data_IF_518851520409
#
_entry.id   IF_518851520409
#
_cell.length_a   1.000
_cell.length_b   1.000
_cell.length_c   1.000
_cell.angle_alpha   90.00
_cell.angle_beta   90.00
_cell.angle_gamma   90.00
#
_symmetry.space_group_name_H-M   'P 1'
#
loop_
_entity.id
_entity.type
_entity.pdbx_description
1 polymer ?
#
# COMPACT_ATOMS: atom_id res chain seq x y z
N UNK A 1 13.82 40.30 3.05
CA UNK A 1 12.24 40.43 2.93
C UNK A 1 12.24 38.81 3.17
N UNK A 2 12.96 38.13 3.93
CA UNK A 2 13.01 36.38 4.09
C UNK A 2 11.29 35.85 4.14
N UNK A 3 11.34 35.58 2.69
CA UNK A 3 9.98 34.62 2.56
C UNK A 3 9.99 33.37 3.25
N UNK A 4 9.21 33.35 4.26
CA UNK A 4 8.82 32.30 5.14
C UNK A 4 8.37 31.02 4.13
N UNK A 5 9.08 29.83 3.77
CA UNK A 5 8.65 29.02 2.77
C UNK A 5 7.18 28.63 3.34
N UNK A 6 5.87 28.69 3.33
CA UNK A 6 5.04 27.52 3.29
C UNK A 6 5.48 27.04 3.62
N UNK A 7 5.13 26.39 5.26
CA UNK A 7 5.66 25.08 5.53
C UNK A 7 4.07 23.97 4.95
N UNK A 8 4.30 23.37 4.27
CA UNK A 8 3.61 21.71 3.92
C UNK A 8 2.96 21.00 4.64
N UNK A 9 1.75 20.93 5.89
CA UNK A 9 1.20 20.21 6.61
C UNK A 9 0.74 18.99 6.01
N UNK A 10 0.45 19.03 4.87
CA UNK A 10 -0.51 18.10 3.87
C UNK A 10 0.11 17.49 2.79
N UNK A 11 -0.16 16.15 2.57
CA UNK A 11 0.48 16.23 1.16
C UNK A 11 -0.79 16.92 -0.15
N UNK A 12 -1.82 17.32 -0.32
CA UNK A 12 -2.49 17.69 -1.23
C UNK A 12 -2.18 18.99 -1.14
N UNK A 13 -1.39 19.69 -0.37
CA UNK A 13 -0.61 21.03 -0.20
C UNK A 13 0.42 21.22 -1.22
N UNK A 14 0.89 20.33 -1.37
CA UNK A 14 2.68 19.76 -2.03
C UNK A 14 2.63 20.35 -3.28
N UNK A 15 3.56 21.14 -3.58
CA UNK A 15 3.84 21.48 -5.24
C UNK A 15 4.25 20.85 -5.92
N UNK A 16 4.55 19.38 -5.37
CA UNK A 16 5.18 17.78 -6.31
C UNK A 16 3.89 17.15 -6.13
N UNK A 17 3.15 17.38 -5.88
CA UNK A 17 1.89 15.78 -5.35
C UNK A 17 1.91 15.19 -6.66
N UNK A 18 1.72 15.41 -7.51
CA UNK A 18 1.75 14.71 -8.72
C UNK A 18 2.62 13.66 -9.00
N UNK A 19 3.99 14.25 -8.93
CA UNK A 19 5.36 13.27 -8.68
C UNK A 19 5.48 12.81 -7.44
N UNK A 20 4.49 13.00 -6.71
CA UNK A 20 4.71 12.16 -5.39
C UNK A 20 3.82 11.00 -5.72
N UNK A 21 2.83 11.09 -6.35
CA UNK A 21 1.74 9.84 -6.46
C UNK A 21 2.23 8.92 -7.55
N UNK A 22 2.71 9.66 -8.29
CA UNK A 22 3.39 8.75 -9.87
C UNK A 22 4.46 8.05 -9.16
N UNK A 23 5.35 8.40 -8.22
CA UNK A 23 6.42 7.39 -7.77
C UNK A 23 5.39 6.60 -7.18
N UNK A 24 4.48 6.89 -5.69
CA UNK A 24 4.08 5.56 -4.87
C UNK A 24 3.30 5.02 -5.60
N UNK A 25 2.35 5.37 -6.50
CA UNK A 25 1.52 4.48 -7.79
C UNK A 25 2.41 3.15 -8.41
N UNK A 26 3.63 4.07 -9.14
CA UNK A 26 4.19 3.02 -9.48
C UNK A 26 5.50 1.84 -9.16
N UNK A 27 5.49 2.02 -7.33
CA UNK A 27 6.42 1.42 -7.02
C UNK A 27 5.92 -0.22 -6.95
N UNK A 28 4.76 -0.59 -6.46
CA UNK A 28 4.01 -1.80 -6.77
C UNK A 28 4.32 -2.71 -7.81
N UNK A 29 4.15 -1.97 -8.92
CA UNK A 29 4.19 -2.78 -10.29
C UNK A 29 5.85 -2.28 -11.00
N UNK A 30 6.80 -2.52 -10.09
CA UNK A 30 8.43 -2.53 -10.69
C UNK A 30 8.22 -4.09 -10.96
N UNK A 31 8.81 -4.40 -12.00
CA UNK A 31 8.66 -6.06 -12.02
C UNK A 31 10.29 -6.22 -11.72
N UNK A 32 10.29 -7.32 -12.24
CA UNK A 32 11.64 -7.85 -11.24
C UNK A 32 13.27 -7.48 -12.22
N UNK A 33 12.66 -7.30 -13.78
CA UNK A 33 13.70 -7.12 -14.30
C UNK A 33 13.82 -5.43 -14.07
N UNK A 34 13.03 -4.46 -13.87
CA UNK A 34 12.88 -3.18 -13.47
C UNK A 34 13.74 -3.40 -11.99
N UNK A 35 13.65 -4.32 -11.24
CA UNK A 35 14.45 -3.79 -10.32
C UNK A 35 15.91 -4.54 -10.24
N UNK A 36 16.12 -5.21 -10.90
CA UNK A 36 17.33 -5.48 -11.58
C UNK A 36 18.27 -3.72 -12.61
N UNK A 37 17.40 -3.42 -12.82
CA UNK A 37 17.79 -2.35 -13.89
C UNK A 37 17.84 -0.85 -12.86
N UNK A 38 16.61 -0.85 -12.16
CA UNK A 38 17.03 0.41 -10.78
C UNK A 38 18.33 -0.05 -9.77
N UNK A 39 18.80 -1.02 -9.54
CA UNK A 39 20.03 -1.87 -8.80
C UNK A 39 21.36 -1.54 -9.73
N UNK A 40 21.31 -1.91 -10.77
CA UNK A 40 22.38 -1.27 -11.34
C UNK A 40 22.50 0.10 -11.59
N UNK A 41 20.96 0.76 -12.25
CA UNK A 41 21.77 2.38 -11.94
C UNK A 41 21.83 3.49 -10.97
N UNK A 42 21.63 2.43 -9.58
CA UNK A 42 22.02 2.94 -8.44
C UNK A 42 23.59 3.03 -8.14
N UNK A 43 23.83 4.15 -7.31
CA UNK A 43 25.76 4.56 -7.20
C UNK A 43 25.66 5.34 -6.27
N UNK A 44 26.51 4.73 -4.90
CA UNK A 44 26.22 5.71 -3.83
C UNK A 44 27.31 6.27 -3.96
N UNK A 45 27.35 7.61 -3.77
CA UNK A 45 28.22 8.87 -3.68
C UNK A 45 28.36 10.03 -2.30
N UNK A 46 29.49 10.70 -2.15
CA UNK A 46 29.34 11.45 -1.41
C UNK A 46 28.47 12.16 -1.38
N UNK A 47 28.65 12.99 -3.19
CA UNK A 47 27.32 13.94 -3.14
C UNK A 47 25.80 13.33 -3.14
N UNK A 48 25.67 12.23 -3.36
CA UNK A 48 24.39 11.53 -3.00
C UNK A 48 23.96 11.55 -1.58
N UNK A 49 25.15 10.97 -1.24
CA UNK A 49 25.06 11.15 0.41
C UNK A 49 24.35 12.15 1.50
N UNK A 50 24.80 13.30 0.63
CA UNK A 50 24.82 14.74 1.16
C UNK A 50 23.27 15.19 0.56
N UNK A 51 23.12 14.97 -0.15
CA UNK A 51 21.80 15.59 -1.08
C UNK A 51 20.76 14.43 -0.23
N UNK A 52 20.87 13.21 -0.03
CA UNK A 52 19.85 12.49 0.88
C UNK A 52 19.72 12.72 1.93
N UNK A 53 20.62 13.08 3.04
CA UNK A 53 20.97 13.67 4.11
C UNK A 53 20.20 14.95 4.26
N UNK A 54 19.97 16.07 3.38
CA UNK A 54 19.18 17.17 3.45
C UNK A 54 17.64 16.51 2.88
N UNK A 55 17.87 15.48 2.36
CA UNK A 55 16.15 15.16 1.85
C UNK A 55 15.41 14.52 3.22
N UNK A 56 16.29 13.72 4.26
CA UNK A 56 15.67 13.20 4.91
C UNK A 56 15.88 13.92 5.71
N UNK A 57 16.09 15.30 6.39
CA UNK A 57 16.13 16.20 7.55
C UNK A 57 15.16 16.29 7.95
N UNK A 58 14.87 16.56 9.71
CA UNK A 58 13.76 16.56 10.34
C UNK A 58 12.66 18.23 9.74
N UNK A 59 13.37 18.80 9.24
CA UNK A 59 12.99 20.00 8.78
C UNK A 59 12.05 19.99 7.35
N UNK A 60 12.44 19.08 6.61
CA UNK A 60 11.95 18.29 5.05
C UNK A 60 10.55 18.53 5.00
N UNK A 61 10.09 18.59 3.77
CA UNK A 61 8.81 18.88 4.15
C UNK A 61 8.03 17.35 4.29
N UNK A 62 7.10 16.71 5.17
CA UNK A 62 6.33 15.48 5.12
C UNK A 62 7.20 14.37 5.48
N UNK A 63 8.26 14.97 6.47
CA UNK A 63 9.47 14.00 6.57
C UNK A 63 8.71 12.43 7.29
N UNK A 64 7.74 12.60 8.18
CA UNK A 64 6.67 11.42 8.38
C UNK A 64 6.01 10.37 7.68
N UNK A 65 5.71 11.26 6.21
CA UNK A 65 5.26 10.39 5.03
C UNK A 65 5.73 9.74 4.78
N UNK A 66 7.38 9.99 4.40
CA UNK A 66 8.30 9.83 3.62
C UNK A 66 8.89 8.42 4.90
N UNK A 67 9.00 8.35 5.78
CA UNK A 67 9.21 7.62 6.55
C UNK A 67 8.09 6.36 6.82
N UNK A 68 7.06 6.81 6.68
CA UNK A 68 6.03 5.82 6.45
C UNK A 68 5.90 5.34 5.19
N UNK A 69 6.13 5.93 4.34
CA UNK A 69 6.13 5.51 2.56
C UNK A 69 7.60 4.38 2.66
N UNK A 70 8.70 4.28 3.51
CA UNK A 70 9.66 3.50 3.81
C UNK A 70 9.34 2.67 4.20
N UNK A 71 8.65 2.41 5.40
CA UNK A 71 8.32 1.63 5.88
C UNK A 71 7.28 0.23 5.31
N UNK A 72 6.52 1.18 4.47
CA UNK A 72 5.60 0.91 3.46
C UNK A 72 5.76 -0.51 2.26
N UNK A 73 7.25 0.34 2.09
CA UNK A 73 8.19 -0.28 0.44
C UNK A 73 8.83 -1.42 1.22
N UNK A 74 9.28 -1.65 2.82
CA UNK A 74 9.89 -2.81 3.43
C UNK A 74 9.18 -3.21 3.09
N UNK A 75 7.95 -3.54 3.52
CA UNK A 75 6.65 -4.25 3.86
C UNK A 75 6.42 -5.04 2.38
N UNK A 76 6.18 -4.07 1.38
CA UNK A 76 6.02 -4.48 0.41
C UNK A 76 6.95 -5.55 -0.71
N UNK A 77 7.83 -5.79 -0.38
CA UNK A 77 9.35 -6.22 -0.77
C UNK A 77 9.42 -7.11 0.02
N UNK A 78 8.72 -7.20 0.81
CA UNK A 78 9.79 -8.77 2.38
C UNK A 78 9.76 -9.75 1.61
N UNK A 79 9.35 -10.41 0.67
CA UNK A 79 9.48 -11.53 0.42
C UNK A 79 10.52 -11.45 -0.80
N UNK A 80 10.87 -10.41 -1.15
CA UNK A 80 11.96 -9.90 -2.62
C UNK A 80 12.84 -9.49 -1.51
N UNK A 81 13.13 -9.34 -0.48
CA UNK A 81 14.34 -9.08 0.77
C UNK A 81 14.65 -10.42 1.35
N UNK A 82 13.80 -11.57 1.73
CA UNK A 82 13.60 -13.04 1.95
C UNK A 82 14.25 -13.66 1.14
N UNK A 83 13.81 -13.62 -0.06
CA UNK A 83 14.20 -14.13 -1.07
C UNK A 83 13.42 -15.79 -1.03
N UNK A 84 11.65 -15.58 -1.33
CA UNK A 84 11.08 -16.50 -1.47
C UNK A 84 11.11 -17.25 -2.22
N UNK A 85 10.71 -18.57 -2.42
CA UNK A 85 10.60 -19.46 -3.43
C UNK A 85 9.96 -19.03 -4.97
N UNK A 86 8.91 -18.44 -4.51
CA UNK A 86 8.67 -17.83 -6.10
C UNK A 86 8.95 -15.94 -6.65
N UNK A 87 10.05 -16.03 -6.07
CA UNK A 87 11.08 -15.12 -6.21
C UNK A 87 12.16 -15.02 -7.09
N UNK A 88 12.30 -14.20 -8.25
CA UNK A 88 13.34 -14.72 -8.88
C UNK A 88 14.82 -13.59 -9.15
N UNK A 89 14.42 -12.63 -8.54
CA UNK A 89 15.69 -11.63 -8.38
C UNK A 89 16.13 -11.89 -6.83
N UNK A 90 17.30 -11.51 -6.88
CA UNK A 90 18.40 -11.85 -5.46
C UNK A 90 17.99 -10.92 -4.67
N UNK A 91 17.92 -11.37 -3.49
CA UNK A 91 17.65 -10.60 -2.07
C UNK A 91 18.77 -8.99 -2.27
N UNK A 92 19.91 -9.30 -2.70
CA UNK A 92 20.92 -8.44 -2.52
C UNK A 92 20.93 -7.05 -3.72
N UNK A 93 19.97 -7.46 -5.03
CA UNK A 93 19.30 -7.05 -5.76
C UNK A 93 18.33 -5.81 -5.54
N UNK A 94 17.57 -6.53 -4.85
CA UNK A 94 16.08 -6.05 -4.41
C UNK A 94 16.50 -5.11 -3.36
N UNK A 95 17.60 -5.00 -2.46
CA UNK A 95 17.98 -4.58 -1.38
C UNK A 95 18.59 -2.99 -1.45
N UNK A 96 19.49 -3.14 -3.00
CA UNK A 96 19.81 -2.13 -3.85
C UNK A 96 18.95 -1.03 -4.89
N UNK A 97 17.93 -2.02 -5.39
CA UNK A 97 16.91 -1.66 -6.12
C UNK A 97 15.95 -0.56 -5.02
N UNK A 98 15.56 -1.40 -3.69
CA UNK A 98 15.05 -0.08 -2.54
C UNK A 98 15.72 0.73 -2.40
N UNK A 99 16.65 0.90 -2.31
CA UNK A 99 17.72 2.47 -1.80
C UNK A 99 17.22 3.38 -2.91
N UNK A 100 17.29 2.96 -4.18
CA UNK A 100 17.25 3.85 -5.69
C UNK A 100 15.50 4.05 -5.53
N UNK A 101 14.81 3.48 -4.71
CA UNK A 101 13.15 4.00 -4.99
C UNK A 101 13.21 5.17 -3.45
N UNK A 102 14.10 4.65 -2.27
CA UNK A 102 13.81 5.51 -1.48
C UNK A 102 14.23 6.77 -1.69
N UNK A 103 15.37 6.62 -2.41
CA UNK A 103 16.25 8.23 -2.86
C UNK A 103 15.32 8.95 -3.96
N UNK A 104 14.32 7.90 -4.46
CA UNK A 104 13.15 8.92 -5.23
C UNK A 104 12.04 9.54 -4.86
N UNK A 105 11.74 8.30 -3.56
CA UNK A 105 10.69 9.41 -3.03
C UNK A 105 10.80 10.43 -2.13
N UNK A 106 11.91 10.36 -1.64
CA UNK A 106 12.57 10.98 -0.18
C UNK A 106 12.67 12.66 -1.63
N UNK A 107 13.27 12.04 -2.33
CA UNK A 107 13.59 13.54 -3.38
C UNK A 107 12.44 14.27 -3.95
N UNK A 108 11.42 13.22 -4.50
CA UNK A 108 10.10 13.87 -4.60
C UNK A 108 9.12 14.69 -3.67
N UNK A 109 9.15 14.33 -2.14
CA UNK A 109 8.69 15.46 -1.10
C UNK A 109 9.76 15.95 -0.92
N UNK A 110 11.22 15.99 -0.62
CA UNK A 110 12.13 17.43 -0.55
C UNK A 110 12.25 18.04 -1.62
N UNK A 111 11.25 18.02 -2.89
CA UNK A 111 11.67 18.98 -3.70
C UNK A 111 11.45 20.26 -3.78
N UNK A 112 11.07 21.11 -2.36
CA UNK A 112 10.97 22.31 -2.20
C UNK A 112 12.12 22.80 -2.09
N UNK A 113 13.16 22.06 -1.22
CA UNK A 113 14.40 22.51 -0.33
C UNK A 113 15.48 22.05 -0.86
N UNK A 114 15.86 20.91 -2.00
CA UNK A 114 16.43 20.54 -3.14
C UNK A 114 17.11 21.45 -4.30
N UNK A 115 17.96 21.60 -4.31
CA UNK A 115 18.58 22.54 -5.69
C UNK A 115 18.35 21.23 -6.59
N UNK A 116 18.34 22.05 -7.75
CA UNK A 116 18.21 21.20 -9.10
C UNK A 116 18.96 19.85 -9.10
N UNK A 117 20.46 19.98 -9.29
CA UNK A 117 21.11 18.95 -9.21
C UNK A 117 20.99 17.50 -8.03
N UNK A 118 20.96 17.96 -6.18
CA UNK A 118 20.90 17.08 -5.61
C UNK A 118 19.21 15.97 -6.03
N UNK A 119 18.26 16.72 -6.71
CA UNK A 119 17.31 16.40 -6.92
C UNK A 119 17.50 15.45 -8.24
N UNK A 120 17.95 15.92 -8.96
CA UNK A 120 18.40 15.26 -10.35
C UNK A 120 19.00 13.59 -9.95
N UNK A 121 20.21 14.12 -8.82
CA UNK A 121 21.29 13.28 -8.85
C UNK A 121 20.04 12.12 -7.76
N UNK A 122 19.60 12.05 -6.75
CA UNK A 122 18.44 11.02 -6.41
C UNK A 122 17.06 10.85 -7.23
N UNK A 123 16.94 10.63 -8.33
CA UNK A 123 16.19 10.95 -9.04
C UNK A 123 16.76 10.19 -10.22
N UNK A 124 18.16 9.98 -10.73
CA UNK A 124 18.78 9.64 -11.51
C UNK A 124 18.31 8.17 -11.28
N UNK A 125 18.74 7.19 -10.96
CA UNK A 125 18.35 5.57 -10.75
C UNK A 125 16.95 5.55 -11.04
N UNK A 126 16.28 6.53 -10.97
CA UNK A 126 14.33 6.09 -10.94
C UNK A 126 14.02 6.34 -12.19
N UNK A 127 14.49 7.45 -12.84
CA UNK A 127 14.36 8.18 -14.04
C UNK A 127 15.01 7.17 -15.08
N UNK A 128 16.18 6.79 -15.08
CA UNK A 128 16.24 5.75 -15.85
C UNK A 128 15.51 4.36 -16.43
N UNK A 129 15.01 4.50 -15.24
CA UNK A 129 13.96 2.99 -15.57
C UNK A 129 12.55 3.72 -15.85
N UNK A 130 12.47 4.88 -15.39
CA UNK A 130 10.77 5.25 -15.76
C UNK A 130 10.59 7.08 -16.26
N UNK A 131 11.54 7.26 -17.15
CA UNK A 131 11.84 8.29 -17.95
C UNK A 131 10.63 9.43 -18.17
N UNK A 132 9.11 8.84 -18.36
CA UNK A 132 8.29 9.50 -18.05
C UNK A 132 7.15 9.37 -16.55
N UNK A 133 7.12 9.84 -15.92
CA UNK A 133 5.83 10.45 -15.21
C UNK A 133 4.43 9.86 -15.05
N UNK A 134 4.01 8.81 -14.80
CA UNK A 134 3.07 7.93 -14.73
C UNK A 134 2.18 8.61 -14.00
N UNK A 135 1.16 9.37 -14.34
CA UNK A 135 0.22 9.59 -12.72
C UNK A 135 -1.23 8.79 -13.08
N UNK A 136 -1.01 7.47 -12.85
CA UNK A 136 -1.76 6.45 -12.64
C UNK A 136 -1.88 5.73 -11.38
N UNK A 137 -3.19 5.87 -11.00
CA UNK A 137 -3.33 5.14 -9.59
C UNK A 137 -2.40 3.20 -9.64
N UNK A 138 -2.49 2.83 -8.93
CA UNK A 138 -2.21 1.43 -8.79
C UNK A 138 -3.12 0.37 -9.63
N UNK A 139 -2.81 0.01 -10.59
CA UNK A 139 -3.47 -1.06 -10.96
C UNK A 139 -4.16 -2.37 -10.10
N UNK A 140 -5.23 -2.10 -9.74
CA UNK A 140 -5.86 -3.05 -9.02
C UNK A 140 -6.89 -4.42 -9.25
N UNK A 141 -6.58 -4.29 -10.66
CA UNK A 141 -7.03 -5.28 -11.54
C UNK A 141 -8.66 -5.30 -12.11
N UNK A 142 -9.37 -6.17 -12.69
CA UNK A 142 -10.35 -5.92 -13.44
C UNK A 142 -11.47 -5.72 -12.63
N UNK A 143 -11.88 -5.49 -11.02
CA UNK A 143 -12.29 -5.37 -9.76
C UNK A 143 -11.59 -4.06 -9.26
N UNK A 144 -11.41 -3.47 -9.66
CA UNK A 144 -10.56 -1.87 -9.24
C UNK A 144 -11.67 -1.43 -7.90
N UNK A 145 -12.77 -1.08 -8.91
CA UNK A 145 -13.60 0.03 -7.96
C UNK A 145 -14.03 -0.94 -6.87
N UNK A 146 -14.16 -2.11 -6.93
CA UNK A 146 -14.68 -2.62 -5.60
C UNK A 146 -13.74 -3.06 -4.49
N UNK A 147 -12.52 -3.46 -5.34
CA UNK A 147 -11.25 -3.42 -4.33
C UNK A 147 -10.93 -1.85 -3.16
N UNK A 148 -11.60 -0.61 -3.94
CA UNK A 148 -11.20 0.29 -3.66
C UNK A 148 -12.58 0.60 -2.54
N UNK A 149 -13.65 0.40 -3.05
CA UNK A 149 -14.64 0.50 -1.99
C UNK A 149 -14.91 -0.42 -0.60
N UNK A 150 -14.21 -1.66 -1.17
CA UNK A 150 -14.16 -2.61 0.53
C UNK A 150 -13.05 -2.13 1.03
N UNK A 151 -11.95 -1.35 0.72
CA UNK A 151 -10.76 -0.40 1.60
C UNK A 151 -11.44 1.03 2.45
N UNK A 152 -12.71 1.41 1.36
CA UNK A 152 -13.01 2.68 1.66
C UNK A 152 -14.40 2.50 3.12
N UNK A 153 -14.46 1.48 3.25
CA UNK A 153 -15.45 0.74 4.11
C UNK A 153 -14.53 0.11 5.63
N UNK A 154 -13.76 -0.01 5.42
CA UNK A 154 -12.92 -0.49 6.75
C UNK A 154 -12.79 0.65 7.79
N UNK A 155 -12.64 2.07 7.14
CA UNK A 155 -12.48 2.78 8.31
C UNK A 155 -13.80 2.85 8.97
N UNK A 156 -15.01 3.01 8.20
CA UNK A 156 -15.82 3.29 8.26
C UNK A 156 -16.10 2.45 9.74
N UNK A 157 -16.57 0.65 9.15
CA UNK A 157 -16.22 -0.73 10.50
C UNK A 157 -14.98 -0.33 11.29
N UNK A 158 -14.61 0.78 11.29
CA UNK A 158 -13.24 0.68 12.50
C UNK A 158 -13.98 1.94 13.33
N UNK A 159 -14.79 2.79 13.21
CA UNK A 159 -16.03 3.62 14.00
C UNK A 159 -17.11 2.92 14.76
N UNK A 160 -17.19 1.89 14.26
CA UNK A 160 -18.75 0.61 14.50
C UNK A 160 -19.42 1.04 16.19
N UNK A 161 -17.80 1.80 17.05
CA UNK A 161 -18.38 1.44 18.50
C UNK A 161 -19.15 2.93 18.79
N UNK A 162 -19.57 3.61 17.45
CA UNK A 162 -20.28 5.01 17.59
C UNK A 162 -21.30 4.69 16.58
N UNK A 163 -21.45 3.74 15.86
CA UNK A 163 -22.39 3.61 14.35
C UNK A 163 -22.94 2.62 14.37
N UNK A 164 -24.21 1.78 14.94
CA UNK A 164 -24.59 1.10 14.71
C UNK A 164 -25.07 0.22 13.45
N UNK A 165 -25.10 0.74 12.07
CA UNK A 165 -25.12 0.39 11.58
C UNK A 165 -24.01 -0.63 11.09
N UNK A 166 -22.43 0.08 11.20
CA UNK A 166 -21.37 -0.16 11.49
C UNK A 166 -20.76 -1.49 12.02
N UNK A 167 -21.74 -1.42 13.57
CA UNK A 167 -21.97 -2.61 14.47
C UNK A 167 -22.42 -3.83 13.69
N UNK A 168 -23.68 -3.56 13.18
CA UNK A 168 -24.75 -4.56 12.30
C UNK A 168 -23.88 -5.05 11.68
N UNK A 169 -23.09 -4.64 10.39
CA UNK A 169 -21.93 -5.14 9.55
C UNK A 169 -20.75 -5.76 9.35
N UNK A 170 -20.55 -5.70 10.98
CA UNK A 170 -19.31 -6.34 11.60
C UNK A 170 -19.73 -7.43 12.07
N UNK A 171 -20.98 -7.33 12.69
CA UNK A 171 -21.64 -8.61 13.45
C UNK A 171 -21.53 -9.67 12.21
N UNK A 172 -22.18 -9.41 11.26
CA UNK A 172 -22.62 -10.02 9.72
C UNK A 172 -21.24 -10.36 9.56
N UNK A 173 -19.77 -9.75 9.64
CA UNK A 173 -18.61 -10.21 8.90
C UNK A 173 -18.61 -11.11 9.67
N UNK A 174 -18.49 -11.14 11.34
CA UNK A 174 -18.04 -11.51 12.07
C UNK A 174 -18.85 -13.17 12.29
N UNK A 175 -20.15 -12.91 12.02
CA UNK A 175 -21.06 -14.09 11.55
C UNK A 175 -20.28 -15.27 10.31
N UNK A 176 -20.17 -14.14 9.16
CA UNK A 176 -19.43 -15.34 8.20
C UNK A 176 -18.23 -15.41 8.56
N UNK A 177 -17.22 -15.04 8.76
CA UNK A 177 -15.63 -15.59 9.39
C UNK A 177 -15.92 -16.44 10.47
N UNK A 178 -17.14 -16.94 11.27
CA UNK A 178 -17.18 -18.07 12.07
C UNK A 178 -17.64 -19.09 11.58
N UNK A 179 -18.78 -19.16 10.58
CA UNK A 179 -19.68 -20.19 10.29
C UNK A 179 -18.80 -20.76 8.73
N UNK A 180 -17.39 -19.99 8.37
CA UNK A 180 -16.91 -20.25 6.97
C UNK A 180 -16.01 -21.62 7.12
N UNK A 181 -15.82 -22.38 6.11
CA UNK A 181 -14.81 -23.48 6.13
C UNK A 181 -13.60 -22.93 5.93
N UNK A 182 -13.03 -23.04 6.68
CA UNK A 182 -11.61 -22.40 7.36
C UNK A 182 -10.63 -23.33 6.07
N UNK A 183 -10.96 -24.63 6.22
CA UNK A 183 -9.66 -25.38 5.16
C UNK A 183 -9.97 -24.73 3.51
N UNK A 184 -11.19 -24.99 3.21
CA UNK A 184 -11.71 -24.39 1.79
C UNK A 184 -11.27 -22.69 1.36
N UNK A 185 -11.52 -22.25 2.37
CA UNK A 185 -10.62 -20.66 2.33
C UNK A 185 -9.78 -20.75 2.11
N UNK A 186 -9.05 -21.43 3.12
CA UNK A 186 -7.35 -21.54 2.99
C UNK A 186 -6.95 -21.63 1.34
N UNK A 187 -7.87 -22.55 1.20
CA UNK A 187 -7.01 -23.14 -0.30
C UNK A 187 -7.76 -22.13 -1.26
N UNK A 188 -8.51 -22.06 -1.34
CA UNK A 188 -8.84 -20.89 -2.43
C UNK A 188 -7.99 -19.52 -2.30
N UNK A 189 -7.73 -19.12 -0.84
CA UNK A 189 -6.68 -17.90 -0.75
C UNK A 189 -5.53 -18.56 -1.25
N UNK A 190 -4.54 -19.06 -1.26
CA UNK A 190 -3.61 -20.01 -1.61
C UNK A 190 -3.57 -19.91 -2.86
N UNK A 191 -4.75 -20.46 -3.96
CA UNK A 191 -4.74 -20.21 -4.99
C UNK A 191 -4.88 -19.00 -5.46
N UNK A 192 -5.36 -17.76 -5.04
CA UNK A 192 -5.57 -16.23 -5.08
C UNK A 192 -4.21 -16.03 -5.39
N UNK A 193 -3.02 -15.79 -3.97
CA UNK A 193 -1.83 -15.56 -4.27
C UNK A 193 -1.51 -16.27 -5.13
N UNK A 194 -0.91 -17.43 -5.33
CA UNK A 194 -0.35 -17.96 -6.56
C UNK A 194 -0.84 -17.51 -8.10
N UNK A 195 -1.89 -16.73 -7.93
CA UNK A 195 -2.32 -16.20 -9.13
C UNK A 195 -2.34 -14.86 -9.16
N UNK A 196 -1.59 -14.06 -8.53
CA UNK A 196 -0.76 -12.89 -8.12
C UNK A 196 0.50 -12.94 -7.95
N UNK A 197 1.00 -13.84 -7.83
CA UNK A 197 2.18 -14.32 -7.84
C UNK A 197 2.71 -14.61 -9.69
N UNK A 198 1.79 -15.37 -10.38
CA UNK A 198 1.85 -15.51 -11.68
C UNK A 198 2.20 -14.34 -12.97
N UNK A 199 0.95 -13.20 -12.34
CA UNK A 199 0.67 -11.99 -12.92
C UNK A 199 1.36 -10.95 -12.34
N UNK A 200 2.33 -11.45 -11.44
CA UNK A 200 3.39 -9.96 -11.37
C UNK A 200 2.83 -9.46 -10.12
N UNK A 201 1.31 -9.62 -9.58
CA UNK A 201 0.56 -8.65 -8.93
C UNK A 201 0.79 -8.78 -7.42
N UNK A 202 1.75 -9.87 -6.97
CA UNK A 202 2.13 -10.06 -5.22
C UNK A 202 2.47 -8.83 -4.90
N UNK A 203 2.90 -7.95 -5.10
CA UNK A 203 2.79 -6.72 -4.38
C UNK A 203 2.24 -5.41 -3.99
N UNK A 204 1.23 -5.45 -5.17
CA UNK A 204 -0.13 -5.06 -5.10
C UNK A 204 -0.75 -5.58 -3.78
N UNK A 205 -0.87 -6.95 -3.87
CA UNK A 205 -1.47 -7.86 -2.88
C UNK A 205 -0.88 -7.48 -1.37
N UNK A 206 -0.26 -7.46 -1.63
CA UNK A 206 0.74 -6.72 -0.35
C UNK A 206 0.24 -5.34 0.32
N UNK A 207 0.11 -4.82 -0.94
CA UNK A 207 -0.25 -3.26 -0.79
C UNK A 207 -1.80 -3.42 0.07
N UNK A 208 -2.95 -4.44 -0.43
CA UNK A 208 -3.74 -4.15 -0.47
C UNK A 208 -4.16 -4.94 0.83
N UNK A 209 -3.06 -5.83 1.44
CA UNK A 209 -3.95 -6.45 3.32
C UNK A 209 -3.00 -4.95 3.90
N UNK A 210 -1.99 -4.46 3.35
CA UNK A 210 -1.45 -3.58 4.22
C UNK A 210 -2.79 -2.24 4.56
N UNK A 211 -3.28 -1.87 3.37
CA UNK A 211 -4.27 -0.79 3.27
C UNK A 211 -5.45 -1.17 3.71
N UNK A 212 -5.65 -2.52 3.94
CA UNK A 212 -6.82 -3.15 4.53
C UNK A 212 -6.93 -2.74 6.48
N UNK A 213 -5.72 -3.49 6.35
CA UNK A 213 -5.03 -3.42 7.97
C UNK A 213 -5.10 -2.08 8.46
N UNK A 214 -4.71 -0.81 7.45
CA UNK A 214 -4.57 0.59 7.97
C UNK A 214 -5.86 1.41 8.48
N UNK A 215 -6.53 0.64 7.03
CA UNK A 215 -7.85 1.36 7.15
C UNK A 215 -8.57 1.03 8.11
N UNK A 216 -9.04 -0.29 9.08
CA UNK A 216 -9.84 -0.95 9.71
C UNK A 216 -9.01 -0.71 10.91
N UNK A 217 -7.59 -0.51 11.84
CA UNK A 217 -7.26 -0.18 13.05
C UNK A 217 -6.90 1.33 13.12
N UNK A 218 -7.83 1.91 12.46
CA UNK A 218 -7.75 3.43 12.57
C UNK A 218 -8.80 3.75 13.90
N UNK A 219 -7.63 4.41 14.73
CA UNK A 219 -8.75 5.22 15.93
C UNK A 219 -10.27 5.76 15.33
N UNK A 220 -11.28 5.35 16.45
CA UNK A 220 -12.28 5.95 15.90
C UNK A 220 -12.35 7.38 16.02
N UNK A 221 -12.62 8.41 15.65
CA UNK A 221 -12.24 9.73 15.59
C UNK A 221 -13.15 10.71 16.85
N UNK A 222 -14.35 9.91 17.05
CA UNK A 222 -15.42 10.35 18.38
C UNK A 222 -14.87 10.02 19.65
N UNK A 223 -14.39 8.42 19.50
CA UNK A 223 -13.74 8.59 21.29
C UNK A 223 -12.40 8.34 21.53
N UNK A 224 -11.58 8.17 20.40
CA UNK A 224 -10.16 8.56 20.51
C UNK A 224 -8.99 7.66 21.26
N UNK A 225 -10.14 6.05 21.96
CA UNK A 225 -9.53 6.08 22.83
C UNK A 225 -9.51 3.92 22.76
N UNK A 226 -8.83 3.56 23.25
CA UNK A 226 -8.23 2.34 22.81
C UNK A 226 -9.56 1.39 22.94
N UNK A 227 -10.14 0.17 22.00
CA UNK A 227 -10.48 -0.16 22.39
C UNK A 227 -10.70 -1.25 23.44
N UNK A 228 -11.37 -1.64 24.10
CA UNK A 228 -11.22 -2.54 25.22
C UNK A 228 -10.22 -3.90 24.78
N UNK A 229 -9.22 -4.37 24.96
CA UNK A 229 -8.51 -5.48 24.48
C UNK A 229 -8.87 -6.84 24.44
N UNK A 230 -10.57 -6.81 25.00
CA UNK A 230 -10.80 -8.02 24.81
C UNK A 230 -11.50 -8.47 23.18
N UNK A 231 -11.24 -7.86 22.43
CA UNK A 231 -11.73 -8.26 21.07
C UNK A 231 -10.58 -8.64 19.90
N UNK A 232 -9.73 -8.56 20.33
CA UNK A 232 -8.31 -8.93 19.54
C UNK A 232 -8.56 -9.67 18.40
N UNK A 233 -9.16 -11.01 18.76
CA UNK A 233 -9.40 -12.38 18.18
C UNK A 233 -10.66 -12.14 17.21
N UNK A 234 -11.56 -11.21 17.30
CA UNK A 234 -12.82 -10.94 16.54
C UNK A 234 -12.50 -10.05 15.25
N UNK A 235 -12.08 -8.67 15.95
CA UNK A 235 -11.26 -8.35 14.94
C UNK A 235 -10.20 -8.31 13.77
N UNK A 236 -9.48 -9.02 14.71
CA UNK A 236 -8.62 -9.59 13.38
C UNK A 236 -9.15 -10.85 12.50
N UNK A 237 -10.41 -11.47 12.67
CA UNK A 237 -10.96 -12.22 12.05
C UNK A 237 -11.63 -11.61 10.68
N UNK A 238 -12.55 -10.12 11.42
CA UNK A 238 -13.51 -9.40 10.42
C UNK A 238 -12.28 -8.63 9.23
N UNK A 239 -11.32 -8.24 9.95
CA UNK A 239 -10.17 -7.85 9.26
C UNK A 239 -9.48 -8.24 8.13
N UNK A 240 -8.92 -9.87 8.43
CA UNK A 240 -8.48 -11.04 7.61
C UNK A 240 -9.22 -11.02 6.70
N UNK A 241 -11.02 -11.36 7.06
CA UNK A 241 -11.81 -11.58 6.08
C UNK A 241 -12.26 -10.85 4.60
N UNK A 242 -11.76 -9.21 5.34
CA UNK A 242 -12.22 -8.32 4.48
C UNK A 242 -10.85 -7.67 3.41
N UNK A 243 -9.58 -7.96 3.97
CA UNK A 243 -8.44 -8.12 3.10
C UNK A 243 -8.59 -9.28 1.99
N UNK A 244 -8.71 -10.21 2.59
CA UNK A 244 -8.67 -11.30 1.54
C UNK A 244 -9.75 -11.40 0.43
N UNK A 245 -10.81 -10.57 0.41
CA UNK A 245 -11.89 -10.46 -0.29
C UNK A 245 -11.74 -9.16 -0.94
N UNK A 246 -11.00 -8.21 -0.68
CA UNK A 246 -10.05 -7.48 -1.70
C UNK A 246 -8.72 -8.18 -2.08
N UNK A 247 -7.97 -8.69 -2.13
CA UNK A 247 -7.19 -9.50 -2.26
C UNK A 247 -7.75 -10.76 -3.24
N UNK A 248 -9.10 -11.24 -2.91
CA UNK A 248 -9.75 -11.91 -4.16
C UNK A 248 -10.07 -11.15 -5.31
N UNK A 249 -10.60 -9.82 -5.20
CA UNK A 249 -11.05 -9.16 -6.28
C UNK A 249 -9.74 -8.61 -7.34
N UNK A 250 -8.61 -8.16 -6.80
CA UNK A 250 -7.55 -7.87 -7.34
C UNK A 250 -7.04 -8.82 -8.76
N UNK A 251 -7.50 -10.37 -8.01
CA UNK A 251 -7.00 -11.57 -9.53
C UNK A 251 -8.37 -12.08 -9.58
N UNK A 252 -9.86 -11.77 -9.61
CA UNK A 252 -10.78 -11.84 -10.26
C UNK A 252 -10.78 -12.79 -11.65
N UNK A 253 -9.91 -11.89 -12.50
CA UNK A 253 -9.79 -12.32 -13.66
C UNK A 253 -8.85 -13.71 -14.21
N UNK A 254 -8.75 -14.21 -12.81
CA UNK A 254 -7.50 -15.65 -12.84
C UNK A 254 -8.31 -16.64 -11.66
N UNK A 255 -9.24 -16.15 -10.73
CA UNK A 255 -9.85 -16.62 -10.33
C UNK A 255 -11.18 -17.95 -10.89
N UNK A 256 -11.07 -19.58 -10.25
CA UNK A 256 -12.13 -20.36 -10.40
C UNK A 256 -13.21 -19.67 -10.20
N UNK A 257 -14.17 -19.99 -11.03
CA UNK A 257 -16.20 -19.27 -10.43
C UNK A 257 -16.05 -19.46 -9.15
N UNK A 258 -15.79 -20.92 -8.59
CA UNK A 258 -16.34 -21.07 -7.29
C UNK A 258 -15.23 -20.85 -6.15
N UNK A 259 -14.35 -20.62 -6.40
CA UNK A 259 -13.17 -19.62 -5.58
C UNK A 259 -13.66 -18.67 -5.51
N UNK A 260 -13.51 -17.94 -6.78
CA UNK A 260 -14.25 -16.73 -6.60
C UNK A 260 -15.65 -16.16 -5.70
N UNK A 261 -16.68 -16.90 -5.95
CA UNK A 261 -17.67 -16.97 -5.55
C UNK A 261 -17.74 -16.84 -3.76
N UNK A 262 -16.72 -17.97 -3.57
CA UNK A 262 -16.22 -18.20 -1.96
C UNK A 262 -15.71 -16.73 -0.98
N UNK A 263 -14.52 -16.18 -1.97
CA UNK A 263 -13.82 -15.48 -1.19
C UNK A 263 -14.79 -13.90 -1.69
N UNK A 264 -15.38 -14.00 -2.65
CA UNK A 264 -16.13 -12.99 -2.49
C UNK A 264 -17.74 -12.49 -1.33
N UNK A 265 -18.62 -13.52 -1.20
CA UNK A 265 -19.53 -13.61 -0.50
C UNK A 265 -19.65 -12.66 0.82
N UNK A 266 -18.52 -12.30 1.25
CA UNK A 266 -18.75 -11.27 2.48
C UNK A 266 -19.04 -9.41 1.80
N UNK A 267 -18.70 -9.58 0.35
CA UNK A 267 -18.83 -8.12 -0.05
C UNK A 267 -20.72 -8.05 -0.47
N UNK A 268 -21.21 -8.65 -0.26
CA UNK A 268 -22.23 -8.29 0.17
C UNK A 268 -23.10 -7.50 1.41
N UNK A 269 -22.52 -8.32 2.13
CA UNK A 269 -22.41 -7.54 3.44
C UNK A 269 -21.64 -6.35 4.19
N UNK A 270 -21.10 -5.64 2.70
CA UNK A 270 -20.34 -4.41 3.44
C UNK A 270 -21.18 -3.33 2.37
N UNK A 271 -22.51 -4.05 1.68
CA UNK A 271 -23.06 -3.16 0.23
C UNK A 271 -23.51 -1.98 1.19
N UNK A 272 -23.91 -2.22 2.84
CA UNK A 272 -25.11 -0.62 3.10
C UNK A 272 -23.84 0.27 3.72
N UNK A 273 -22.10 0.38 3.68
CA UNK A 273 -21.27 0.95 4.13
C UNK A 273 -20.99 1.54 3.21
N UNK A 274 -21.26 0.96 1.62
CA UNK A 274 -20.32 1.38 0.43
C UNK A 274 -20.84 2.38 -0.59
N UNK A 275 -22.53 2.52 0.50
CA UNK A 275 -23.45 3.85 -0.47
C UNK A 275 -23.64 4.89 0.68
N UNK A 276 -22.50 4.90 1.93
CA UNK A 276 -22.37 6.25 2.39
C UNK A 276 -21.12 7.28 2.49
N UNK A 277 -20.33 6.44 1.31
CA UNK A 277 -18.93 7.38 1.08
C UNK A 277 -19.15 7.74 -0.21
N UNK A 278 -20.11 8.23 -0.92
CA UNK A 278 -20.10 8.71 -2.08
C UNK A 278 -20.48 9.93 -1.77
#
# INVERSE_FOLDING_TARGET
MILRARRIERLEEHPNLRGILGILAQLVHTTDAELGSLAAAWRNSGYLAAARDKALAPDSPLIVEVLAAFDALSAIYADDLAGADYVTVEPSVAATALRAMRDAVAASYARPILGRAEYAALMRPWRAVYPRARSHEPDLGPAAADVKRVLAALPVLAGRCHDPDSLEVFDGLLVSALTRDDSAHQQAMDAAFASAVVTGRRRVWTLVRRSAAEGFWRLCPDCRGKRAATDSSEDHRVMELCADLACALLVEDLLDSSQFTQLTRPLHTLIPLQHRGG
#
